data_IF_722899712102
#
_entry.id   IF_722899712102
#
_cell.length_a   1.000
_cell.length_b   1.000
_cell.length_c   1.000
_cell.angle_alpha   90.00
_cell.angle_beta   90.00
_cell.angle_gamma   90.00
#
_symmetry.space_group_name_H-M   'P 1'
#
loop_
_entity.id
_entity.type
_entity.pdbx_description
1 polymer ?
#
# COMPACT_ATOMS: atom_id res chain seq x y z
N UNK A 1 15.82 18.71 -7.84
CA UNK A 1 16.71 19.20 -6.43
C UNK A 1 15.81 19.02 -5.27
N UNK A 2 14.95 19.64 -4.97
CA UNK A 2 14.07 20.00 -3.70
C UNK A 2 13.87 18.54 -3.39
N UNK A 3 13.41 17.41 -3.59
CA UNK A 3 13.69 15.99 -2.86
C UNK A 3 14.51 15.76 -2.46
N UNK A 4 15.23 15.78 -2.99
CA UNK A 4 16.88 15.53 -2.51
C UNK A 4 17.33 16.16 -0.86
N UNK A 5 17.06 17.40 -1.47
CA UNK A 5 17.12 18.17 0.29
C UNK A 5 16.33 18.15 1.02
N UNK A 6 15.19 17.54 0.82
CA UNK A 6 14.16 17.00 1.98
C UNK A 6 14.69 16.00 3.01
N UNK A 7 15.16 15.03 1.75
CA UNK A 7 15.70 14.03 2.62
C UNK A 7 16.79 14.19 2.88
N UNK A 8 18.14 14.48 2.71
CA UNK A 8 19.11 14.78 3.05
C UNK A 8 18.98 15.99 4.59
N UNK A 9 17.57 16.55 4.92
CA UNK A 9 17.29 17.52 6.21
C UNK A 9 16.72 16.13 6.88
N UNK A 10 15.71 15.17 6.55
CA UNK A 10 15.05 14.24 7.26
C UNK A 10 15.95 12.71 7.90
N UNK A 11 17.09 12.85 6.80
CA UNK A 11 18.68 11.83 7.42
C UNK A 11 19.38 12.47 8.23
N UNK A 12 19.36 13.69 8.48
CA UNK A 12 20.66 14.56 9.50
C UNK A 12 19.68 14.14 10.46
N UNK A 13 18.63 14.92 10.48
CA UNK A 13 17.46 14.84 12.18
C UNK A 13 17.57 13.30 12.51
N UNK A 14 17.17 12.02 11.69
CA UNK A 14 17.18 10.98 12.18
C UNK A 14 18.40 10.30 12.80
N UNK A 15 19.63 11.13 12.00
CA UNK A 15 21.15 10.86 12.59
C UNK A 15 21.33 10.78 14.13
N UNK A 16 21.17 12.51 14.13
CA UNK A 16 21.06 13.20 15.53
C UNK A 16 20.13 12.34 16.67
N UNK A 17 19.38 11.73 16.20
CA UNK A 17 18.07 11.25 17.22
C UNK A 17 19.28 9.62 17.37
N UNK A 18 19.46 9.02 16.63
CA UNK A 18 19.71 7.51 16.84
C UNK A 18 21.60 7.99 17.34
N UNK A 19 22.27 8.52 17.05
CA UNK A 19 23.33 9.27 18.06
C UNK A 19 23.28 9.22 19.24
N UNK A 20 22.06 10.51 19.60
CA UNK A 20 21.69 10.45 21.04
C UNK A 20 21.00 9.60 21.81
N UNK A 21 21.00 8.59 21.11
CA UNK A 21 20.08 7.68 21.84
C UNK A 21 21.29 6.18 21.69
N UNK A 22 22.47 6.45 21.39
CA UNK A 22 23.37 5.81 21.34
C UNK A 22 23.37 4.16 20.41
N UNK A 23 22.21 4.55 19.80
CA UNK A 23 22.56 3.64 18.28
C UNK A 23 23.03 3.53 17.10
N UNK A 24 24.37 3.50 17.39
CA UNK A 24 25.25 4.32 16.65
C UNK A 24 25.31 2.91 15.26
N UNK A 25 24.88 1.82 15.32
CA UNK A 25 24.81 0.92 14.23
C UNK A 25 23.81 1.25 13.59
N UNK A 26 22.17 1.51 13.90
CA UNK A 26 21.29 2.03 12.97
C UNK A 26 21.73 3.38 12.24
N UNK A 27 22.23 4.36 12.94
CA UNK A 27 22.64 5.25 12.73
C UNK A 27 23.50 5.00 11.30
N UNK A 28 25.02 4.01 11.52
CA UNK A 28 25.74 3.99 10.45
C UNK A 28 25.02 3.36 9.12
N UNK A 29 24.24 2.17 9.12
CA UNK A 29 23.16 1.34 8.49
C UNK A 29 22.17 2.47 7.40
N UNK A 30 21.52 3.29 8.62
CA UNK A 30 20.83 4.72 7.71
C UNK A 30 21.83 5.11 7.04
N UNK A 31 22.88 5.89 7.54
CA UNK A 31 23.49 7.06 6.47
C UNK A 31 23.79 6.46 5.40
N UNK A 32 24.81 4.91 5.49
CA UNK A 32 24.99 4.40 4.25
C UNK A 32 24.71 3.98 3.37
N UNK A 33 23.14 3.80 3.58
CA UNK A 33 22.20 3.31 2.90
C UNK A 33 21.59 4.39 1.76
N UNK A 34 20.91 5.44 2.72
CA UNK A 34 20.33 6.66 2.35
C UNK A 34 21.09 7.43 1.28
N UNK A 35 22.98 7.43 1.79
CA UNK A 35 23.55 8.54 0.96
C UNK A 35 24.27 7.63 -0.18
N UNK A 36 23.98 6.36 -0.67
CA UNK A 36 23.63 5.59 -1.85
C UNK A 36 22.53 5.69 -2.54
N UNK A 37 21.38 5.76 -2.15
CA UNK A 37 20.30 6.02 -2.80
C UNK A 37 19.99 7.42 -3.09
N UNK A 38 20.63 8.03 -2.48
CA UNK A 38 20.83 9.69 -2.98
C UNK A 38 21.66 10.20 -4.42
N UNK A 39 22.59 9.83 -4.20
CA UNK A 39 24.35 9.72 -5.07
C UNK A 39 23.56 8.77 -6.65
N UNK A 40 22.62 7.29 -6.29
CA UNK A 40 21.96 6.46 -7.20
C UNK A 40 21.04 8.03 -7.56
N UNK A 41 20.26 8.19 -6.90
CA UNK A 41 19.16 9.34 -7.64
C UNK A 41 19.64 10.75 -8.44
N UNK A 42 20.55 10.76 -8.00
CA UNK A 42 21.15 12.23 -8.61
C UNK A 42 22.18 12.30 -9.77
N UNK A 43 22.33 10.63 -10.43
CA UNK A 43 23.40 10.51 -11.26
C UNK A 43 22.58 9.30 -12.24
N UNK A 44 20.91 8.85 -11.93
CA UNK A 44 20.31 8.14 -12.71
C UNK A 44 18.81 8.40 -12.96
N UNK A 45 18.49 9.45 -11.46
CA UNK A 45 17.08 9.87 -11.15
C UNK A 45 16.55 8.38 -11.04
N UNK A 46 16.86 7.38 -10.53
CA UNK A 46 16.56 6.28 -10.08
C UNK A 46 17.20 5.39 -8.66
N UNK A 47 16.89 4.77 -7.88
CA UNK A 47 17.54 3.77 -6.74
C UNK A 47 16.44 2.38 -6.29
N UNK A 48 17.15 1.97 -6.01
CA UNK A 48 16.45 0.13 -5.51
C UNK A 48 15.64 1.16 -4.09
N UNK A 49 14.19 1.03 -4.09
CA UNK A 49 13.53 0.99 -2.83
C UNK A 49 13.31 2.75 -3.51
N UNK A 50 13.13 3.35 -4.24
CA UNK A 50 12.58 4.47 -4.55
C UNK A 50 11.54 4.89 -4.04
N UNK A 51 10.15 4.02 -3.88
CA UNK A 51 9.02 4.21 -3.39
C UNK A 51 9.34 4.35 -1.77
N UNK A 52 10.12 4.56 -1.12
CA UNK A 52 10.20 5.05 -0.32
C UNK A 52 10.68 6.18 0.52
N UNK A 53 10.83 6.86 -0.65
CA UNK A 53 10.76 8.37 -0.72
C UNK A 53 9.74 9.07 -1.17
N UNK A 54 8.69 8.24 -1.35
CA UNK A 54 7.93 8.98 -1.84
C UNK A 54 7.03 10.46 -1.50
N UNK A 55 6.98 10.38 -0.34
CA UNK A 55 6.62 11.95 0.30
C UNK A 55 7.32 12.83 -0.39
N UNK A 56 8.74 12.93 -0.38
CA UNK A 56 9.47 13.69 -1.02
C UNK A 56 9.25 13.70 -2.55
N UNK A 57 9.54 13.03 -3.35
CA UNK A 57 9.26 12.56 -4.84
C UNK A 57 7.85 13.41 -5.41
N UNK A 58 6.65 13.11 -4.48
CA UNK A 58 5.48 13.24 -4.89
C UNK A 58 4.93 14.88 -4.37
N UNK A 59 5.79 15.47 -3.46
CA UNK A 59 5.20 16.88 -2.40
C UNK A 59 4.35 16.47 -1.55
N UNK A 60 3.84 14.85 -1.23
CA UNK A 60 3.32 14.64 -0.12
C UNK A 60 3.24 15.22 0.97
N UNK A 61 2.33 15.88 1.98
CA UNK A 61 2.59 16.23 3.06
C UNK A 61 2.29 14.76 4.22
N UNK A 62 3.20 14.79 6.02
CA UNK A 62 3.60 14.07 6.42
C UNK A 62 1.93 13.12 6.68
N UNK A 63 2.38 11.68 6.32
CA UNK A 63 1.22 10.78 7.08
C UNK A 63 0.39 10.66 5.76
N UNK A 64 0.45 11.57 4.36
CA UNK A 64 -0.32 10.93 2.97
C UNK A 64 -0.04 9.86 2.48
N UNK A 65 -0.45 9.35 1.96
CA UNK A 65 -0.36 8.14 1.08
C UNK A 65 0.42 8.97 -0.20
N UNK A 66 0.68 8.17 -1.36
CA UNK A 66 1.09 8.20 -2.45
C UNK A 66 -0.29 8.16 -3.50
N UNK A 67 -0.09 8.59 -4.60
CA UNK A 67 -0.95 9.01 -5.39
C UNK A 67 -1.48 7.28 -5.60
N UNK A 68 -2.58 7.18 -5.71
CA UNK A 68 -3.43 5.66 -6.01
C UNK A 68 -4.43 5.63 -7.15
N UNK A 69 -4.96 4.63 -7.73
CA UNK A 69 -5.32 4.51 -9.14
C UNK A 69 -6.96 5.29 -9.02
N UNK A 70 -7.59 5.25 -7.71
CA UNK A 70 -8.43 6.07 -7.69
C UNK A 70 -8.47 7.74 -7.91
N UNK A 71 -7.40 8.49 -7.59
CA UNK A 71 -6.97 10.00 -7.42
C UNK A 71 -7.06 10.41 -9.25
N UNK A 72 -6.62 8.74 -10.40
CA UNK A 72 -6.68 8.95 -11.62
C UNK A 72 -7.83 8.75 -12.25
N UNK A 73 -8.85 8.44 -11.60
CA UNK A 73 -10.75 7.72 -12.20
C UNK A 73 -11.06 9.37 -12.66
N UNK A 74 -11.82 9.36 -13.32
CA UNK A 74 -12.98 10.51 -13.83
C UNK A 74 -13.61 10.19 -12.54
N UNK A 75 -14.57 11.57 -12.30
CA UNK A 75 -15.55 11.94 -11.39
C UNK A 75 -16.88 10.76 -12.02
N UNK A 76 -17.26 10.40 -12.99
CA UNK A 76 -18.18 9.85 -13.78
C UNK A 76 -17.62 8.14 -13.58
N UNK A 77 -16.51 7.68 -13.37
CA UNK A 77 -16.33 6.82 -13.08
C UNK A 77 -16.75 5.42 -12.64
N UNK A 78 -17.09 4.23 -13.17
CA UNK A 78 -18.09 3.08 -12.49
C UNK A 78 -17.11 1.84 -12.47
N UNK A 79 -16.73 1.33 -11.29
CA UNK A 79 -15.86 0.05 -10.81
C UNK A 79 -16.53 -0.81 -10.37
N UNK A 80 -16.04 -1.83 -10.91
CA UNK A 80 -16.16 -3.45 -10.42
C UNK A 80 -15.46 -4.23 -9.95
N UNK A 81 -15.76 -4.50 -8.75
CA UNK A 81 -15.39 -5.24 -7.38
C UNK A 81 -15.76 -6.51 -7.81
N UNK A 82 -14.63 -7.54 -8.23
CA UNK A 82 -14.60 -8.90 -8.49
C UNK A 82 -14.33 -9.43 -7.34
N UNK A 83 -14.53 -10.47 -6.86
CA UNK A 83 -14.99 -11.14 -5.76
C UNK A 83 -14.63 -10.89 -4.61
N UNK A 84 -15.85 -9.81 -4.44
CA UNK A 84 -15.84 -8.83 -3.15
C UNK A 84 -15.78 -9.26 -2.06
N UNK A 85 -16.02 -10.07 -1.56
CA UNK A 85 -16.34 -11.10 -0.68
C UNK A 85 -14.55 -11.47 0.24
N UNK A 86 -13.79 -11.20 -1.13
CA UNK A 86 -12.22 -11.30 -0.26
C UNK A 86 -11.52 -9.89 -0.30
N UNK A 87 -11.75 -9.29 -1.45
CA UNK A 87 -11.09 -7.98 -1.34
C UNK A 87 -11.45 -6.91 -0.99
N UNK A 88 -12.70 -6.78 -0.44
CA UNK A 88 -12.84 -5.74 0.55
C UNK A 88 -11.98 -5.97 2.35
N UNK A 89 -12.47 -7.12 2.52
CA UNK A 89 -11.61 -7.56 3.69
C UNK A 89 -9.88 -7.04 3.38
N UNK A 90 -9.45 -7.59 2.54
CA UNK A 90 -8.15 -7.74 1.72
C UNK A 90 -7.58 -5.87 2.02
N UNK A 91 -8.61 -5.02 1.58
CA UNK A 91 -8.16 -3.44 1.75
C UNK A 91 -8.13 -3.26 2.60
N UNK A 92 -8.97 -3.66 4.10
CA UNK A 92 -9.47 -3.44 5.37
C UNK A 92 -7.83 -3.73 5.92
N UNK A 93 -7.10 -4.94 5.71
CA UNK A 93 -6.22 -5.87 6.22
C UNK A 93 -4.63 -5.40 5.70
N UNK A 94 -4.64 -4.20 4.39
CA UNK A 94 -3.06 -4.18 4.43
C UNK A 94 -2.20 -3.24 4.47
N UNK A 95 -3.28 -2.04 4.96
CA UNK A 95 -2.22 -0.32 5.92
C UNK A 95 -1.76 -1.34 7.57
N UNK A 96 -2.44 -2.23 8.17
CA UNK A 96 -1.63 -2.81 9.12
C UNK A 96 -0.58 -3.51 9.03
N UNK A 97 -0.72 -4.38 8.20
CA UNK A 97 0.80 -5.24 7.61
C UNK A 97 1.79 -4.39 7.21
N UNK A 98 1.75 -3.22 6.55
CA UNK A 98 2.92 -2.51 5.69
C UNK A 98 3.07 -1.10 6.67
N UNK A 99 2.16 -0.95 7.39
CA UNK A 99 2.85 -0.30 8.98
C UNK A 99 3.50 -0.86 10.08
N UNK A 100 3.56 -2.28 10.28
CA UNK A 100 4.14 -2.60 11.25
C UNK A 100 5.67 -2.89 10.80
N UNK A 101 5.46 -3.59 9.60
CA UNK A 101 6.86 -3.86 8.59
C UNK A 101 7.84 -2.79 8.37
N UNK A 102 7.42 -1.78 8.08
CA UNK A 102 8.21 -0.38 7.79
C UNK A 102 8.28 0.32 9.18
N UNK A 103 7.32 0.22 10.01
CA UNK A 103 7.66 0.79 11.49
C UNK A 103 9.09 -0.15 11.90
N UNK A 104 9.10 -1.17 11.97
CA UNK A 104 10.59 -1.90 11.93
C UNK A 104 11.47 -1.55 11.81
N UNK A 105 11.06 -1.49 10.12
CA UNK A 105 12.50 -1.17 8.99
C UNK A 105 12.81 0.68 9.60
N UNK A 106 12.03 1.36 9.67
CA UNK A 106 12.54 2.42 10.36
C UNK A 106 13.40 2.58 11.88
N UNK A 107 12.46 2.01 12.76
CA UNK A 107 13.05 1.39 13.97
C UNK A 107 14.60 1.22 13.90
N UNK A 108 15.05 0.09 13.26
CA UNK A 108 16.42 -0.08 13.13
C UNK A 108 17.28 -0.10 11.87
N UNK A 109 16.99 1.33 12.06
CA UNK A 109 17.97 2.05 10.82
C UNK A 109 17.71 1.38 8.86
N UNK A 110 17.45 0.72 8.57
CA UNK A 110 16.88 0.36 7.08
C UNK A 110 16.38 0.97 6.54
N UNK A 111 15.68 2.28 7.34
CA UNK A 111 14.58 3.26 6.36
C UNK A 111 14.70 4.43 7.21
N UNK A 112 14.82 5.74 6.15
CA UNK A 112 13.99 6.55 6.81
C UNK A 112 12.64 6.70 7.17
N UNK A 113 12.30 7.36 8.63
CA UNK A 113 10.94 7.40 8.80
C UNK A 113 9.92 7.76 8.00
N UNK A 114 10.41 8.37 7.21
CA UNK A 114 9.49 8.82 5.46
C UNK A 114 8.91 7.69 4.89
N UNK A 115 9.45 6.83 4.86
CA UNK A 115 8.72 5.69 4.49
C UNK A 115 7.54 5.09 4.70
N UNK A 116 7.10 5.36 5.77
CA UNK A 116 5.62 5.06 6.41
C UNK A 116 4.69 5.95 5.67
N UNK A 117 5.10 6.57 4.97
CA UNK A 117 4.20 7.36 4.04
C UNK A 117 4.11 6.61 3.01
N UNK A 118 4.46 6.06 2.25
CA UNK A 118 4.35 4.90 1.02
C UNK A 118 4.16 3.82 1.66
N UNK A 119 2.51 4.24 2.09
CA UNK A 119 1.34 3.06 2.56
C UNK A 119 0.36 2.83 1.71
N UNK A 120 -0.08 1.75 1.68
CA UNK A 120 -1.75 1.79 0.91
C UNK A 120 -2.60 2.67 1.93
N UNK A 121 -3.63 2.74 1.10
CA UNK A 121 -4.93 3.77 1.39
C UNK A 121 -5.10 2.46 3.22
N UNK A 122 -6.15 3.20 3.88
CA UNK A 122 -6.79 2.91 4.97
C UNK A 122 -8.03 2.79 4.14
N UNK A 123 -8.82 1.79 4.98
CA UNK A 123 -10.11 1.27 4.82
C UNK A 123 -10.92 2.38 4.49
N UNK A 124 -10.96 2.92 5.55
CA UNK A 124 -11.80 4.99 5.15
C UNK A 124 -11.89 5.44 4.20
N UNK A 125 -10.40 5.54 4.29
CA UNK A 125 -9.67 6.66 3.01
C UNK A 125 -10.14 6.21 1.52
N UNK A 126 -9.99 4.73 1.43
CA UNK A 126 -10.90 3.74 0.22
C UNK A 126 -12.04 4.03 0.05
N UNK A 127 -13.13 3.65 0.95
CA UNK A 127 -14.29 4.15 0.94
C UNK A 127 -14.95 5.46 0.87
N UNK A 128 -13.88 6.58 1.08
CA UNK A 128 -14.75 7.97 0.59
C UNK A 128 -13.82 7.84 -0.52
N UNK A 129 -12.70 7.69 -0.97
CA UNK A 129 -12.42 7.70 -2.84
C UNK A 129 -13.09 7.06 -3.48
N UNK A 130 -13.72 5.88 -3.32
CA UNK A 130 -13.96 5.07 -4.38
C UNK A 130 -15.51 5.86 -5.14
N UNK A 131 -15.59 5.76 -6.44
CA UNK A 131 -16.61 6.32 -7.14
C UNK A 131 -17.81 4.92 -7.12
N UNK A 132 -18.94 5.58 -8.13
CA UNK A 132 -19.83 4.33 -8.06
C UNK A 132 -19.16 2.96 -8.00
N UNK A 133 -19.72 2.39 -7.34
CA UNK A 133 -18.99 0.92 -7.22
C UNK A 133 -20.23 -0.32 -7.34
N UNK A 134 -19.99 -1.37 -8.63
CA UNK A 134 -20.47 -2.59 -8.27
C UNK A 134 -19.83 -3.68 -7.44
N UNK A 135 -20.32 -4.36 -6.88
CA UNK A 135 -19.38 -5.43 -6.27
C UNK A 135 -20.14 -6.81 -6.59
N UNK A 136 -19.10 -7.61 -7.27
CA UNK A 136 -19.82 -9.03 -7.62
C UNK A 136 -18.61 -10.31 -6.94
N UNK A 137 -19.81 -10.94 -6.46
CA UNK A 137 -19.49 -12.28 -5.70
C UNK A 137 -19.96 -13.47 -5.62
N UNK A 138 -19.89 -14.36 -5.39
CA UNK A 138 -20.77 -15.46 -5.45
C UNK A 138 -21.03 -15.93 -3.82
N UNK A 139 -20.77 -15.77 -3.18
CA UNK A 139 -20.57 -15.31 -1.59
C UNK A 139 -20.72 -14.37 -1.08
N UNK A 140 -21.49 -13.39 -1.28
CA UNK A 140 -21.74 -11.42 -0.70
C UNK A 140 -21.05 -11.55 0.80
N UNK A 141 -20.16 -11.01 1.24
CA UNK A 141 -20.08 -10.82 3.21
C UNK A 141 -20.88 -10.09 3.75
N UNK A 142 -20.52 -10.05 4.80
CA UNK A 142 -21.47 -8.66 5.70
C UNK A 142 -21.39 -7.97 5.53
N UNK A 143 -20.43 -7.17 5.12
CA UNK A 143 -19.76 -5.29 4.60
C UNK A 143 -20.69 -5.11 3.51
N UNK A 144 -21.22 -6.04 2.39
CA UNK A 144 -21.97 -5.98 0.90
C UNK A 144 -23.32 -5.96 1.40
N UNK A 145 -23.66 -6.80 2.15
CA UNK A 145 -25.04 -7.07 2.63
C UNK A 145 -25.15 -5.55 3.37
N UNK A 146 -24.88 -5.10 4.08
CA UNK A 146 -25.09 -4.05 5.31
C UNK A 146 -25.08 -2.70 4.52
N UNK A 147 -23.72 -2.64 3.34
CA UNK A 147 -24.28 -1.45 2.14
C UNK A 147 -24.96 -1.30 1.59
N UNK A 148 -25.41 -2.42 1.24
CA UNK A 148 -26.80 -2.66 -0.04
C UNK A 148 -28.72 -2.68 1.22
N UNK A 149 -28.05 -2.68 2.27
CA UNK A 149 -29.20 -2.56 2.54
C UNK A 149 -30.04 -4.14 2.65
N UNK A 150 -29.56 -5.18 2.26
CA UNK A 150 -29.77 -6.56 2.20
C UNK A 150 -30.20 -6.76 0.83
N UNK A 151 -29.88 -5.82 -0.27
CA UNK A 151 -30.65 -5.90 -1.26
C UNK A 151 -29.19 -6.24 -2.12
N UNK A 152 -29.61 -7.80 -3.41
CA UNK A 152 -28.82 -7.49 -4.29
C UNK A 152 -29.19 -8.41 -5.22
N UNK A 153 -28.81 -8.58 -6.60
CA UNK A 153 -29.41 -8.96 -7.54
C UNK A 153 -28.42 -10.41 -8.00
N UNK A 154 -29.59 -11.25 -8.33
CA UNK A 154 -28.96 -12.61 -8.30
C UNK A 154 -28.40 -13.35 -9.92
N UNK A 155 -27.31 -13.41 -10.47
CA UNK A 155 -27.52 -13.59 -12.05
C UNK A 155 -26.72 -15.53 -12.14
N UNK A 156 -28.30 -16.00 -11.85
CA UNK A 156 -28.19 -17.26 -11.21
C UNK A 156 -27.69 -18.62 -12.66
N UNK A 157 -28.31 -18.10 -14.20
CA UNK A 157 -28.25 -18.42 -15.30
C UNK A 157 -26.90 -18.01 -15.85
N UNK A 158 -25.81 -18.79 -16.13
CA UNK A 158 -25.07 -19.13 -17.06
C UNK A 158 -24.82 -19.26 -19.11
N UNK A 159 -24.86 -18.35 -19.65
CA UNK A 159 -25.83 -18.49 -20.98
C UNK A 159 -25.13 -19.55 -21.98
N UNK A 160 -23.31 -18.92 -21.21
CA UNK A 160 -21.90 -19.32 -22.23
C UNK A 160 -22.16 -21.12 -22.22
N UNK A 161 -22.29 -21.54 -21.74
CA UNK A 161 -22.31 -23.11 -21.82
C UNK A 161 -20.46 -23.52 -20.96
N UNK A 162 -20.00 -22.50 -20.65
CA UNK A 162 -18.81 -22.77 -19.94
C UNK A 162 -18.90 -23.67 -18.43
N UNK A 163 -18.31 -24.72 -18.61
CA UNK A 163 -18.04 -25.43 -17.51
C UNK A 163 -16.71 -24.75 -16.28
N UNK A 164 -17.05 -24.50 -15.20
CA UNK A 164 -16.04 -24.76 -14.08
C UNK A 164 -14.96 -26.02 -14.64
N UNK A 165 -13.80 -25.55 -14.30
CA UNK A 165 -12.77 -26.02 -14.03
C UNK A 165 -12.77 -26.81 -12.63
N UNK A 166 -12.57 -27.68 -12.77
CA UNK A 166 -12.68 -28.12 -11.47
C UNK A 166 -11.20 -28.22 -10.78
N UNK A 167 -10.10 -28.36 -11.05
CA UNK A 167 -8.80 -28.27 -11.36
C UNK A 167 -8.42 -27.44 -10.71
N UNK A 168 -8.61 -26.11 -9.88
CA UNK A 168 -8.56 -25.62 -8.57
C UNK A 168 -8.71 -26.03 -7.40
N UNK A 169 -9.11 -27.32 -7.27
CA UNK A 169 -9.47 -27.50 -5.75
C UNK A 169 -8.47 -28.94 -4.96
N UNK A 170 -7.23 -29.23 -5.97
CA UNK A 170 -6.29 -30.39 -5.62
C UNK A 170 -4.81 -30.23 -5.20
N UNK A 171 -4.59 -28.16 -5.14
CA UNK A 171 -3.17 -27.94 -4.64
C UNK A 171 -2.82 -27.46 -2.94
N UNK A 172 -4.01 -27.80 -2.32
CA UNK A 172 -3.87 -28.08 -0.79
C UNK A 172 -3.69 -29.17 -0.07
N UNK A 173 -3.58 -30.16 -0.26
CA UNK A 173 -3.72 -31.44 0.31
C UNK A 173 -2.35 -32.35 0.34
N UNK A 174 -1.12 -31.38 0.45
CA UNK A 174 0.25 -31.91 0.66
C UNK A 174 1.16 -31.46 1.13
N UNK A 175 1.17 -30.82 2.76
CA UNK A 175 1.63 -30.58 3.55
C UNK A 175 1.91 -31.08 5.25
N UNK A 176 1.64 -32.57 5.74
CA UNK A 176 1.76 -32.81 6.95
C UNK A 176 3.36 -33.06 7.11
#
# INVERSE_FOLDING_TARGET
LQSIKGIKDELKARLDDLIRSGRLLEAQRLEQRTLFDLEMLEATGVCQGIENYSRYLTGRKPGEPPPTLFEYLPDNALVFTDESHVTVPQIGGMYRGDFRRKATLAEYGFRLPSCLDNRPLRFEEWNAMRPQTIHVSATPGEWELEQSGGVFVEQVIRPTGLIEDRKSTRLNSSHV
#
